data_IF_109560440597
#
_entry.id   IF_109560440597
#
_cell.length_a   1.000
_cell.length_b   1.000
_cell.length_c   1.000
_cell.angle_alpha   90.00
_cell.angle_beta   90.00
_cell.angle_gamma   90.00
#
_symmetry.space_group_name_H-M   'P 1'
#
loop_
_entity.id
_entity.type
_entity.pdbx_description
1 polymer ?
#
# COMPACT_ATOMS: atom_id res chain seq x y z
N UNK A 1 -10.90 -23.69 -20.24
CA UNK A 1 -10.34 -24.08 -19.01
C UNK A 1 -10.83 -23.23 -17.88
N UNK A 2 -11.25 -23.67 -16.59
CA UNK A 2 -11.60 -23.02 -15.93
C UNK A 2 -10.85 -21.91 -15.19
N UNK A 3 -11.35 -21.07 -15.37
CA UNK A 3 -10.53 -19.34 -14.77
C UNK A 3 -10.63 -19.78 -13.34
N UNK A 4 -9.07 -20.32 -13.09
CA UNK A 4 -8.86 -20.33 -11.24
C UNK A 4 -8.57 -19.18 -11.22
N UNK A 5 -8.93 -18.18 -9.89
CA UNK A 5 -8.52 -17.57 -8.69
C UNK A 5 -7.53 -17.74 -8.02
N UNK A 6 -6.95 -16.28 -7.62
CA UNK A 6 -5.68 -17.09 -6.49
C UNK A 6 -5.93 -16.00 -5.70
N UNK A 7 -6.01 -15.61 -4.21
CA UNK A 7 -6.49 -15.07 -3.27
C UNK A 7 -4.78 -13.85 -3.03
N UNK A 8 -4.65 -12.76 -3.28
CA UNK A 8 -3.49 -11.50 -2.94
C UNK A 8 -3.76 -11.38 -1.41
N UNK A 9 -3.15 -11.66 -0.37
CA UNK A 9 -3.78 -10.44 0.43
C UNK A 9 -3.13 -9.10 0.64
N UNK A 10 -3.84 -7.94 1.25
CA UNK A 10 -2.93 -7.00 1.39
C UNK A 10 -2.93 -5.99 2.40
N UNK A 11 -1.72 -5.85 3.00
CA UNK A 11 -1.27 -5.10 4.23
C UNK A 11 -0.81 -3.84 4.11
N UNK A 12 -1.34 -3.23 5.02
CA UNK A 12 -0.54 -1.66 5.22
C UNK A 12 0.27 -1.21 6.31
N UNK A 13 1.54 -1.37 6.22
CA UNK A 13 2.29 -1.13 6.92
C UNK A 13 2.64 0.33 7.81
N UNK A 14 2.41 0.42 8.96
CA UNK A 14 3.05 1.50 9.44
C UNK A 14 4.36 1.91 10.36
N UNK A 15 5.41 2.77 9.42
CA UNK A 15 6.58 2.43 9.91
C UNK A 15 6.88 3.96 10.96
N UNK A 16 7.71 4.46 12.00
CA UNK A 16 8.22 5.38 12.73
C UNK A 16 8.54 6.56 11.39
N UNK A 17 8.12 7.84 11.50
CA UNK A 17 8.25 8.86 11.02
C UNK A 17 9.75 9.08 10.91
N UNK A 18 10.24 8.60 9.64
CA UNK A 18 11.63 8.76 9.30
C UNK A 18 11.86 10.30 8.99
N UNK A 19 12.15 11.00 9.26
CA UNK A 19 12.30 12.66 8.89
C UNK A 19 13.42 12.73 8.05
N UNK A 20 14.05 11.65 7.08
CA UNK A 20 14.46 11.90 6.07
C UNK A 20 13.87 11.30 4.78
N UNK A 21 12.88 10.45 5.21
CA UNK A 21 12.50 9.78 3.78
C UNK A 21 11.02 10.16 3.42
N UNK A 22 10.26 10.47 4.50
CA UNK A 22 9.01 10.52 5.11
C UNK A 22 8.08 8.87 4.73
N UNK A 23 8.92 8.19 4.55
CA UNK A 23 8.57 6.69 4.72
C UNK A 23 7.73 6.13 5.58
N UNK A 24 6.65 6.68 5.85
CA UNK A 24 5.38 6.41 6.88
C UNK A 24 4.71 5.01 6.49
N UNK A 25 4.11 5.16 5.48
CA UNK A 25 3.37 3.78 5.49
C UNK A 25 3.80 3.15 4.19
N UNK A 26 3.27 1.63 3.60
CA UNK A 26 3.63 1.11 2.29
C UNK A 26 2.04 -0.20 2.16
N UNK A 27 2.44 0.06 1.31
CA UNK A 27 1.20 -1.21 0.96
C UNK A 27 1.97 -2.62 0.28
N UNK A 28 1.44 -3.67 1.16
CA UNK A 28 2.10 -4.82 0.63
C UNK A 28 1.04 -5.99 0.27
N UNK A 29 1.86 -6.72 -0.41
CA UNK A 29 1.03 -7.47 -1.04
C UNK A 29 1.63 -9.29 -1.05
N UNK A 30 1.25 -10.31 -0.37
CA UNK A 30 1.29 -11.62 -0.35
C UNK A 30 0.56 -12.58 -0.87
N UNK A 31 0.66 -13.60 -1.05
CA UNK A 31 -0.29 -15.11 -1.37
C UNK A 31 -0.01 -16.18 -0.89
N UNK A 32 -0.99 -16.54 -0.27
CA UNK A 32 -0.47 -17.98 0.56
C UNK A 32 -0.20 -18.62 -0.18
N UNK A 33 -1.28 -18.93 -1.79
CA UNK A 33 -0.58 -19.66 -3.25
C UNK A 33 1.00 -19.31 -3.37
N UNK A 34 1.56 -19.05 -3.21
CA UNK A 34 2.61 -18.70 -3.49
C UNK A 34 4.03 -17.64 -2.32
N UNK A 35 4.10 -18.65 -1.43
CA UNK A 35 5.16 -18.13 -0.61
C UNK A 35 6.38 -17.09 -0.81
N UNK A 36 6.40 -16.81 -2.36
CA UNK A 36 7.72 -16.05 -2.91
C UNK A 36 7.07 -14.71 -3.64
N UNK A 37 5.98 -14.68 -3.61
CA UNK A 37 4.83 -13.45 -3.89
C UNK A 37 4.90 -12.29 -2.91
N UNK A 38 5.91 -11.09 -2.75
CA UNK A 38 6.05 -10.40 -1.91
C UNK A 38 6.05 -9.37 -2.74
N UNK A 39 5.82 -8.32 -2.41
CA UNK A 39 5.44 -7.43 -3.83
C UNK A 39 4.88 -5.65 -2.44
N UNK A 40 5.75 -4.65 -2.86
CA UNK A 40 5.89 -3.35 -2.04
C UNK A 40 5.38 -2.29 -2.67
N UNK A 41 4.42 -1.36 -2.59
CA UNK A 41 4.74 -0.55 -3.26
C UNK A 41 4.08 0.47 -1.96
N UNK A 42 4.77 1.99 -2.02
CA UNK A 42 4.67 2.97 -1.89
C UNK A 42 5.39 4.66 -2.44
N UNK A 43 4.91 5.51 -2.08
CA UNK A 43 5.53 6.79 -2.33
C UNK A 43 6.59 7.13 -1.45
N UNK A 44 7.60 8.24 -1.82
CA UNK A 44 8.79 8.53 -1.25
C UNK A 44 9.03 9.65 -2.02
N UNK A 45 9.91 10.67 -1.08
CA UNK A 45 10.83 11.80 -1.54
C UNK A 45 11.99 11.65 -0.88
N UNK A 46 13.04 11.82 -1.41
CA UNK A 46 14.50 11.97 -0.41
C UNK A 46 14.63 13.55 -0.05
N UNK A 47 13.96 14.45 -0.09
CA UNK A 47 14.03 15.34 0.90
C UNK A 47 12.47 16.55 0.63
N UNK A 48 12.60 17.54 1.43
CA UNK A 48 11.19 17.78 1.27
C UNK A 48 11.15 18.63 -0.11
N UNK A 49 12.30 19.47 -0.99
CA UNK A 49 12.46 19.95 -2.23
C UNK A 49 12.26 18.67 -3.48
N UNK A 50 12.43 17.95 -3.17
CA UNK A 50 12.48 16.51 -3.97
C UNK A 50 11.16 15.94 -4.66
N UNK A 51 11.11 15.74 -5.85
CA UNK A 51 9.70 15.44 -6.52
C UNK A 51 9.38 14.01 -6.19
N UNK A 52 7.79 13.87 -5.76
CA UNK A 52 7.36 12.45 -5.03
C UNK A 52 7.73 11.73 -6.46
N UNK A 53 8.24 10.31 -5.55
CA UNK A 53 8.50 8.78 -6.48
C UNK A 53 7.60 7.76 -6.13
N UNK A 54 7.05 6.93 -7.07
CA UNK A 54 6.77 5.80 -6.54
C UNK A 54 7.83 4.94 -6.72
N UNK A 55 7.92 4.14 -5.32
CA UNK A 55 8.88 2.92 -5.49
C UNK A 55 8.50 1.41 -4.86
N UNK A 56 8.97 0.60 -6.09
CA UNK A 56 8.24 -0.85 -5.58
C UNK A 56 9.72 -1.72 -5.56
N UNK A 57 8.85 -2.43 -4.49
CA UNK A 57 9.77 -3.72 -3.97
C UNK A 57 9.25 -5.01 -4.56
N UNK A 58 10.08 -5.36 -5.46
CA UNK A 58 9.96 -7.09 -5.38
C UNK A 58 10.74 -7.80 -5.31
N UNK A 59 10.12 -8.79 -4.11
CA UNK A 59 10.51 -10.29 -3.53
C UNK A 59 11.77 -9.94 -2.65
N UNK A 60 11.71 -8.39 -2.36
CA UNK A 60 13.20 -8.09 -1.58
C UNK A 60 12.49 -7.99 -0.19
N UNK A 61 11.82 -7.85 0.52
CA UNK A 61 11.53 -7.81 1.66
C UNK A 61 10.27 -8.41 2.48
N UNK A 62 10.21 -9.89 3.23
CA UNK A 62 9.28 -9.90 4.10
C UNK A 62 8.76 -8.67 5.39
N UNK A 63 7.76 -7.94 4.93
CA UNK A 63 7.54 -6.89 6.06
C UNK A 63 7.21 -7.57 7.66
N UNK A 64 6.19 -8.52 7.45
CA UNK A 64 5.89 -9.35 8.25
C UNK A 64 6.53 -9.93 8.74
N UNK A 65 8.03 -9.59 9.11
CA UNK A 65 9.17 -10.68 9.80
C UNK A 65 10.09 -9.39 9.91
N UNK A 66 9.65 -8.13 9.52
CA UNK A 66 10.89 -6.46 9.64
C UNK A 66 10.64 -6.22 10.81
N UNK A 67 11.50 -5.86 11.69
CA UNK A 67 11.42 -5.38 12.77
C UNK A 67 11.31 -3.89 12.55
N UNK A 68 11.03 -3.23 11.64
CA UNK A 68 11.49 -1.77 11.29
C UNK A 68 9.72 -1.12 11.27
N UNK A 69 8.48 -2.07 11.61
CA UNK A 69 7.08 -1.80 11.63
C UNK A 69 7.10 -1.51 13.07
N UNK A 70 6.10 -0.56 12.86
CA UNK A 70 5.52 -0.30 14.34
C UNK A 70 3.84 -0.96 14.71
N UNK A 71 3.58 -0.91 13.32
CA UNK A 71 2.00 -1.76 13.48
C UNK A 71 1.33 -1.55 11.58
N UNK A 72 0.19 -2.43 11.72
CA UNK A 72 0.05 -2.37 10.48
C UNK A 72 -1.49 -2.97 10.45
N UNK A 73 -2.28 -2.77 8.83
CA UNK A 73 -3.86 -2.62 8.71
C UNK A 73 -3.48 -4.07 8.23
N UNK A 74 -4.27 -4.72 8.22
CA UNK A 74 -4.59 -5.97 7.43
C UNK A 74 -6.03 -5.99 6.72
N UNK A 75 -5.60 -5.45 5.26
CA UNK A 75 -6.64 -4.49 4.43
C UNK A 75 -7.44 -5.73 3.54
N UNK A 76 -7.11 -7.10 4.13
CA UNK A 76 -7.98 -8.12 3.60
C UNK A 76 -7.34 -8.55 2.28
N UNK A 77 -8.19 -9.45 1.79
CA UNK A 77 -7.54 -10.50 0.21
C UNK A 77 -8.22 -9.76 -0.97
N UNK A 78 -7.74 -9.97 -2.08
CA UNK A 78 -8.10 -9.06 -3.31
C UNK A 78 -8.12 -10.52 -3.92
N UNK A 79 -8.94 -10.86 -4.65
CA UNK A 79 -9.33 -12.10 -5.81
C UNK A 79 -8.67 -11.49 -7.46
N UNK A 80 -7.89 -12.42 -7.54
CA UNK A 80 -7.41 -11.88 -8.85
C UNK A 80 -7.41 -13.23 -9.97
N UNK A 81 -7.23 -13.31 -11.06
CA UNK A 81 -7.41 -14.59 -11.61
C UNK A 81 -5.92 -14.68 -12.04
N UNK A 82 -5.43 -16.58 -11.64
CA UNK A 82 -3.63 -16.53 -11.35
C UNK A 82 -3.54 -16.28 -12.89
N UNK A 83 -1.54 -15.96 -12.95
CA UNK A 83 -1.04 -15.17 -13.42
C UNK A 83 -1.39 -13.86 -13.86
N UNK A 84 -1.88 -13.65 -12.98
CA UNK A 84 -2.29 -11.85 -12.74
C UNK A 84 -1.90 -11.47 -11.52
N UNK A 85 -1.14 -11.51 -10.70
CA UNK A 85 -1.03 -11.55 -9.24
C UNK A 85 -0.48 -9.96 -9.44
N UNK A 86 0.02 -9.66 -10.07
CA UNK A 86 0.65 -8.55 -10.38
C UNK A 86 0.03 -7.66 -10.85
N UNK A 87 -1.73 -7.81 -10.71
CA UNK A 87 -2.43 -6.49 -11.37
C UNK A 87 -2.46 -6.00 -10.58
N UNK A 88 -3.28 -6.26 -9.16
CA UNK A 88 -3.37 -4.84 -8.02
C UNK A 88 -2.67 -4.43 -7.58
N UNK A 89 -0.49 -4.42 -7.57
CA UNK A 89 0.24 -4.05 -7.82
C UNK A 89 0.16 -2.81 -8.25
N UNK A 90 -0.26 -3.01 -9.31
CA UNK A 90 -0.08 -2.52 -10.56
C UNK A 90 -0.60 -1.37 -10.79
N UNK A 91 -1.89 -1.85 -10.69
CA UNK A 91 -2.95 -0.43 -9.92
C UNK A 91 -2.50 0.56 -9.31
N UNK A 92 -2.06 0.05 -7.95
CA UNK A 92 -1.27 0.78 -7.01
C UNK A 92 -0.35 1.71 -7.74
N UNK A 93 0.74 1.04 -8.31
CA UNK A 93 1.93 1.34 -8.62
C UNK A 93 1.53 2.72 -9.70
N UNK A 94 0.25 3.05 -10.66
CA UNK A 94 0.49 3.59 -11.41
C UNK A 94 -0.50 4.83 -10.60
N UNK A 95 -1.00 5.16 -9.62
CA UNK A 95 -1.35 6.05 -8.72
C UNK A 95 0.14 7.59 -8.91
N UNK A 96 -0.38 8.39 -9.87
CA UNK A 96 0.11 9.80 -10.39
C UNK A 96 0.23 10.36 -9.26
N UNK A 97 1.96 10.44 -8.81
CA UNK A 97 2.66 11.90 -7.83
C UNK A 97 3.10 12.76 -7.92
N UNK A 98 3.72 12.61 -9.89
CA UNK A 98 3.86 13.76 -10.10
C UNK A 98 3.21 15.36 -9.90
N UNK A 99 3.78 16.30 -9.60
CA UNK A 99 2.98 17.60 -9.42
C UNK A 99 2.20 17.54 -7.65
N UNK A 100 2.43 16.41 -7.13
CA UNK A 100 1.99 16.23 -5.89
C UNK A 100 2.91 17.17 -4.84
N UNK A 101 4.27 17.78 -5.16
CA UNK A 101 5.05 18.53 -4.04
C UNK A 101 4.50 19.75 -3.54
N UNK A 102 3.54 19.73 -4.62
CA UNK A 102 2.61 21.64 -4.79
C UNK A 102 1.42 21.44 -4.01
N UNK A 103 1.18 20.58 -3.15
CA UNK A 103 0.18 19.83 -2.44
C UNK A 103 0.07 20.11 -1.01
N UNK A 104 -0.19 20.69 -0.33
CA UNK A 104 0.98 20.76 1.48
C UNK A 104 0.35 19.79 1.84
N UNK A 105 -0.62 18.86 1.83
CA UNK A 105 -1.36 18.19 2.39
C UNK A 105 -1.20 16.62 1.78
N UNK A 106 -0.21 16.51 0.92
CA UNK A 106 -0.55 14.90 0.33
C UNK A 106 0.75 14.44 0.73
N UNK A 107 0.59 13.15 0.73
CA UNK A 107 1.63 12.13 1.70
C UNK A 107 1.51 10.87 1.28
N UNK A 108 2.27 10.05 1.56
CA UNK A 108 2.31 8.34 1.56
C UNK A 108 1.13 8.17 2.00
N UNK A 109 0.33 8.60 3.15
CA UNK A 109 -1.04 8.18 3.11
C UNK A 109 -2.27 8.31 2.11
N UNK A 110 -1.83 9.41 1.56
CA UNK A 110 -2.67 10.02 0.68
C UNK A 110 -2.77 8.84 -0.90
N UNK A 111 -1.76 8.54 -0.61
CA UNK A 111 -0.96 7.70 -2.25
C UNK A 111 -1.67 6.29 -1.95
N UNK A 112 -1.59 5.73 -0.63
CA UNK A 112 -2.28 4.58 0.00
C UNK A 112 -3.48 4.58 -0.28
N UNK A 113 -4.29 5.97 0.54
CA UNK A 113 -5.20 6.18 0.01
C UNK A 113 -6.14 5.82 -1.43
N UNK A 114 -5.44 6.78 -2.18
CA UNK A 114 -5.96 7.09 -3.59
C UNK A 114 -5.84 5.56 -4.41
N UNK A 115 -4.95 4.95 -4.06
CA UNK A 115 -4.47 3.34 -4.16
C UNK A 115 -5.39 2.05 -4.04
N UNK A 116 -6.34 2.24 -2.66
CA UNK A 116 -7.49 1.44 -2.51
C UNK A 116 -8.63 1.93 -3.18
N UNK A 117 -8.51 3.52 -3.17
CA UNK A 117 -9.97 3.53 -4.34
C UNK A 117 -9.59 3.35 -5.35
N UNK A 118 -8.37 3.14 -6.12
CA UNK A 118 -8.19 2.70 -7.80
C UNK A 118 -8.54 1.02 -7.70
N UNK A 119 -8.41 0.61 -6.59
CA UNK A 119 -8.26 -1.20 -6.22
C UNK A 119 -10.17 -1.01 -6.58
N UNK A 120 -10.82 -1.07 -5.50
CA UNK A 120 -12.73 -0.39 -5.69
C UNK A 120 -12.90 -0.11 -7.30
N UNK A 121 -12.12 1.33 -7.95
CA UNK A 121 -12.68 1.10 -9.15
C UNK A 121 -12.46 0.36 -9.98
N UNK A 122 -11.27 -0.43 -10.12
CA UNK A 122 -10.72 -1.29 -10.97
C UNK A 122 -11.77 -3.10 -10.32
N UNK A 123 -12.70 -2.63 -9.58
CA UNK A 123 -13.42 -3.98 -9.20
C UNK A 123 -12.52 -5.53 -8.39
N UNK A 124 -11.45 -4.59 -7.79
CA UNK A 124 -10.90 -5.46 -6.89
C UNK A 124 -11.82 -5.81 -5.29
N UNK A 125 -12.09 -4.62 -5.11
CA UNK A 125 -12.91 -4.47 -3.71
C UNK A 125 -14.12 -3.51 -4.07
N UNK A 126 -14.91 -3.55 -2.70
CA UNK A 126 -16.02 -3.11 -3.00
C UNK A 126 -16.08 -1.78 -2.20
N UNK A 127 -16.88 -0.15 -2.04
CA UNK A 127 -16.72 1.23 -1.02
C UNK A 127 -16.65 0.55 0.08
N UNK A 128 -17.29 -0.37 0.24
CA UNK A 128 -17.90 -0.74 2.05
C UNK A 128 -16.44 -0.98 2.18
N UNK A 129 -15.59 -1.54 1.73
CA UNK A 129 -14.27 -2.25 2.21
C UNK A 129 -13.33 -1.44 2.37
N UNK A 130 -13.34 -0.11 1.31
CA UNK A 130 -12.75 0.97 1.03
C UNK A 130 -12.67 1.55 2.98
N UNK A 131 -14.01 1.88 3.13
CA UNK A 131 -14.53 3.03 4.03
C UNK A 131 -14.02 2.04 5.55
N UNK A 132 -14.31 0.66 5.76
CA UNK A 132 -13.87 -0.12 6.55
C UNK A 132 -12.18 0.18 6.76
N UNK A 133 -11.61 0.00 5.99
CA UNK A 133 -9.81 0.16 5.74
C UNK A 133 -9.16 1.22 5.96
N UNK A 134 -9.97 2.60 5.83
CA UNK A 134 -9.87 4.25 5.45
C UNK A 134 -9.99 4.28 6.96
N UNK A 135 -11.42 3.43 7.82
CA UNK A 135 -11.11 3.88 9.23
C UNK A 135 -10.34 3.50 10.01
N UNK A 136 -9.78 2.10 9.48
CA UNK A 136 -8.96 1.53 10.24
C UNK A 136 -7.43 2.09 10.42
N UNK A 137 -7.30 2.71 9.30
CA UNK A 137 -5.86 3.34 8.82
C UNK A 137 -5.91 4.56 9.73
N UNK A 138 -7.05 5.28 9.68
CA UNK A 138 -6.98 6.27 10.67
C UNK A 138 -7.06 6.48 12.28
N UNK A 139 -7.30 5.29 12.58
CA UNK A 139 -7.72 4.98 14.03
C UNK A 139 -5.86 4.75 14.26
N UNK A 140 -5.53 3.69 13.71
CA UNK A 140 -4.09 2.89 13.79
C UNK A 140 -2.88 4.55 13.48
N UNK A 141 -3.17 5.05 12.56
CA UNK A 141 -2.00 6.18 12.19
C UNK A 141 -2.59 7.57 13.29
N UNK A 142 -3.48 8.08 13.40
CA UNK A 142 -3.77 9.19 14.44
C UNK A 142 -2.93 8.97 16.07
N UNK A 143 -3.27 7.50 16.73
CA UNK A 143 -3.36 7.27 17.70
C UNK A 143 -1.62 7.52 18.11
N UNK A 144 -0.47 6.85 17.18
CA UNK A 144 0.56 7.12 16.88
C UNK A 144 1.19 8.44 16.59
N UNK A 145 0.49 9.75 16.66
CA UNK A 145 1.36 10.91 15.47
C UNK A 145 0.80 12.02 16.99
N UNK A 146 0.16 11.57 17.97
CA UNK A 146 0.26 12.60 19.56
C UNK A 146 1.53 12.41 20.19
N UNK A 147 2.66 13.21 20.04
CA UNK A 147 3.55 13.08 20.95
C UNK A 147 4.32 14.09 20.64
#
# INVERSE_FOLDING_TARGET
MSESTVCITLYIFRGNPDFYFARHVLAYFTCPDNPNFHETVHAQHETESDPWKVDRIHRGIDWALSATYMDHVNAGALRVRRGREMDPVDVVAAIPVEGRERITDWNCQNFVLEGLQALVSCGYQTQQWYDIVEGELMDKLLDGTVG
#
